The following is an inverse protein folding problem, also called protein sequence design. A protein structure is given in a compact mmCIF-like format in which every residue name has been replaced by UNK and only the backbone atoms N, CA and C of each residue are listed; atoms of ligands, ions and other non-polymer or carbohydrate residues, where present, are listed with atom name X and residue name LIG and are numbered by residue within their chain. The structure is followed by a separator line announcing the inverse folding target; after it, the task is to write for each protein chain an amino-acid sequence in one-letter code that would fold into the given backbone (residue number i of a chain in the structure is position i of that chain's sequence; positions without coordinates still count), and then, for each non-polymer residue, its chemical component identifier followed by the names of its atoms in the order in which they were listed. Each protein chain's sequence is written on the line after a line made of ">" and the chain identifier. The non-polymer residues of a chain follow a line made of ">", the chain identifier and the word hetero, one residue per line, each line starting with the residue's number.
data_IF_587336292377
#
_entry.id   IF_587336292377
#
_cell.length_a   1.000
_cell.length_b   1.000
_cell.length_c   1.000
_cell.angle_alpha   90.00
_cell.angle_beta   90.00
_cell.angle_gamma   90.00
#
_symmetry.space_group_name_H-M   'P 1'
#
loop_
_entity.id
_entity.type
_entity.pdbx_description
1 polymer ?
#
# COMPACT_ATOMS: atom_id res chain seq x y z
N UNK A 1 46.43 -2.17 -5.44
CA UNK A 1 47.20 -1.62 -4.55
C UNK A 1 47.81 -0.58 -5.25
N UNK A 2 47.71 1.06 -5.36
CA UNK A 2 47.72 2.00 -5.48
C UNK A 2 48.60 3.08 -4.32
N UNK A 3 50.23 3.41 -4.68
CA UNK A 3 50.64 4.06 -3.96
C UNK A 3 50.34 5.38 -4.13
N UNK A 4 49.75 5.77 -3.38
CA UNK A 4 49.62 7.55 -3.13
C UNK A 4 50.67 7.80 -2.81
N UNK A 5 51.88 8.65 -3.68
CA UNK A 5 52.65 9.56 -3.64
C UNK A 5 52.45 10.56 -2.54
N UNK A 6 53.09 11.03 -1.40
CA UNK A 6 53.06 12.01 -0.25
C UNK A 6 53.55 13.58 -1.71
N UNK A 7 52.41 14.77 -1.67
CA UNK A 7 53.12 15.79 -2.21
C UNK A 7 54.42 16.33 -1.99
N UNK A 8 55.25 16.82 -2.87
CA UNK A 8 56.26 17.29 -2.68
C UNK A 8 56.11 18.77 -1.63
N UNK A 9 55.24 19.43 -1.82
CA UNK A 9 54.90 20.51 -0.93
C UNK A 9 55.39 20.88 0.48
N UNK A 10 55.32 19.26 1.30
CA UNK A 10 56.03 19.22 2.97
C UNK A 10 57.12 19.42 3.29
N UNK A 11 57.73 19.26 2.24
CA UNK A 11 59.40 18.94 2.36
C UNK A 11 60.40 20.36 2.37
N UNK A 12 59.24 21.53 1.46
CA UNK A 12 60.22 22.89 1.77
C UNK A 12 59.64 23.82 2.84
N UNK A 13 58.69 23.13 3.80
CA UNK A 13 58.14 23.89 4.71
C UNK A 13 59.42 23.89 5.40
N UNK A 14 59.30 22.49 6.01
CA UNK A 14 60.39 22.29 6.75
C UNK A 14 61.86 22.83 7.00
N UNK A 15 62.66 23.14 5.35
CA UNK A 15 63.95 23.11 5.12
C UNK A 15 63.62 24.86 5.60
N UNK A 16 62.60 25.47 5.13
CA UNK A 16 62.75 27.10 5.12
C UNK A 16 62.44 27.28 6.95
N UNK A 17 61.87 26.74 7.40
CA UNK A 17 62.08 26.78 9.27
C UNK A 17 63.46 26.52 9.32
N UNK A 18 64.11 25.62 9.30
CA UNK A 18 65.59 25.32 9.47
C UNK A 18 66.55 26.70 9.18
N UNK A 19 66.23 27.10 7.89
CA UNK A 19 67.16 27.83 7.56
C UNK A 19 67.03 29.66 8.31
N UNK A 20 65.31 29.72 8.89
CA UNK A 20 65.18 30.72 9.55
C UNK A 20 66.23 30.82 10.57
N UNK A 21 65.96 29.71 11.57
CA UNK A 21 66.62 29.82 12.42
C UNK A 21 67.76 29.48 12.75
N UNK A 22 68.24 28.99 11.83
CA UNK A 22 70.42 29.15 11.88
C UNK A 22 70.66 30.51 11.50
N UNK A 23 69.68 31.61 10.67
CA UNK A 23 70.42 32.68 10.67
C UNK A 23 69.70 33.64 12.19
N UNK A 24 68.68 33.42 12.63
CA UNK A 24 68.63 33.81 14.27
C UNK A 24 70.04 33.57 14.93
N UNK A 25 70.02 32.35 14.93
CA UNK A 25 71.60 31.79 15.80
C UNK A 25 72.79 32.79 15.26
N UNK A 26 72.95 32.39 13.62
CA UNK A 26 74.16 33.39 13.23
C UNK A 26 74.30 34.68 13.84
N UNK A 27 72.87 35.76 13.91
CA UNK A 27 72.46 37.07 14.11
C UNK A 27 72.46 37.15 15.60
N UNK A 28 72.84 36.10 16.24
CA UNK A 28 72.67 36.53 18.08
C UNK A 28 74.00 35.96 18.26
N UNK A 29 74.61 35.31 17.67
CA UNK A 29 76.73 35.40 17.90
C UNK A 29 77.77 36.22 17.44
N UNK A 30 77.10 37.27 16.14
CA UNK A 30 77.53 37.93 15.74
C UNK A 30 77.33 39.06 15.81
N UNK A 31 75.92 39.58 16.20
CA UNK A 31 75.62 40.80 15.95
C UNK A 31 75.30 42.20 17.92
N UNK A 32 76.63 42.69 18.05
CA UNK A 32 77.36 43.76 18.20
C UNK A 32 78.54 43.86 18.70
N UNK A 33 79.90 44.52 17.85
CA UNK A 33 80.38 44.78 18.48
C UNK A 33 81.93 45.72 17.37
N UNK A 34 81.39 46.31 17.35
CA UNK A 34 82.21 47.64 16.49
C UNK A 34 83.55 47.48 17.22
N UNK A 35 84.67 47.45 16.27
CA UNK A 35 86.12 48.11 16.94
C UNK A 35 86.31 49.22 16.62
N UNK A 36 86.78 49.45 17.91
CA UNK A 36 87.89 50.62 18.72
C UNK A 36 89.19 49.80 19.60
N UNK A 37 90.08 50.51 18.59
CA UNK A 37 91.61 50.27 19.00
C UNK A 37 91.92 50.52 20.54
N UNK A 38 93.20 49.47 20.79
CA UNK A 38 94.05 49.36 21.62
C UNK A 38 94.07 50.99 22.41
N UNK A 39 94.04 51.33 23.68
CA UNK A 39 94.25 51.99 24.26
C UNK A 39 94.87 51.47 25.55
N UNK A 40 96.34 51.32 25.38
CA UNK A 40 96.88 51.43 26.89
C UNK A 40 96.76 52.24 27.98
N UNK A 41 96.05 51.56 28.64
CA UNK A 41 96.16 52.28 30.21
C UNK A 41 96.60 52.14 31.18
N UNK A 42 97.03 52.54 32.43
CA UNK A 42 98.62 52.39 33.01
C UNK A 42 97.70 51.28 33.87
N UNK A 43 98.84 50.03 34.32
CA UNK A 43 99.13 49.63 35.22
C UNK A 43 98.67 50.25 36.60
N UNK A 44 97.81 50.90 37.21
CA UNK A 44 98.20 51.07 38.47
C UNK A 44 98.08 49.94 39.42
N UNK A 45 98.51 49.93 40.07
CA UNK A 45 98.79 48.83 41.49
C UNK A 45 97.85 48.60 41.83
N UNK A 46 97.06 47.86 41.64
CA UNK A 46 95.55 47.44 42.14
C UNK A 46 95.58 47.12 43.47
N UNK A 47 95.42 47.40 44.53
CA UNK A 47 95.90 46.63 46.11
C UNK A 47 95.31 45.12 45.91
N UNK A 48 96.50 44.60 46.11
CA UNK A 48 96.00 43.03 45.80
C UNK A 48 95.19 42.49 46.61
N UNK A 49 94.40 42.99 47.73
CA UNK A 49 93.61 42.53 49.35
C UNK A 49 92.11 43.38 47.91
N UNK A 50 91.99 44.52 47.48
CA UNK A 50 90.68 44.93 46.62
C UNK A 50 90.37 43.86 45.19
N UNK A 51 91.46 43.32 45.08
CA UNK A 51 91.31 42.54 43.26
C UNK A 51 90.89 41.14 44.31
N UNK A 52 91.06 40.39 45.63
CA UNK A 52 90.97 39.41 46.20
C UNK A 52 89.47 39.26 46.50
N UNK A 53 89.48 40.66 47.30
CA UNK A 53 87.43 40.56 47.42
C UNK A 53 86.78 40.77 46.06
N UNK A 54 86.93 41.62 45.16
CA UNK A 54 86.38 41.39 44.13
C UNK A 54 86.30 39.70 43.15
N UNK A 55 87.33 39.36 43.21
CA UNK A 55 87.38 37.91 43.09
C UNK A 55 86.51 37.20 44.07
N UNK A 56 86.35 37.24 45.09
CA UNK A 56 85.18 36.35 46.11
C UNK A 56 84.29 37.07 46.14
N UNK A 57 83.80 37.70 45.46
CA UNK A 57 82.47 38.48 44.84
C UNK A 57 81.97 37.88 44.02
N UNK A 58 82.79 37.56 42.55
CA UNK A 58 82.39 37.37 41.79
C UNK A 58 82.13 35.54 41.91
N UNK A 59 82.89 34.93 42.36
CA UNK A 59 82.92 33.44 42.85
C UNK A 59 81.41 33.67 43.75
N UNK A 60 81.08 34.03 44.62
CA UNK A 60 79.70 33.77 45.37
C UNK A 60 78.79 33.95 44.29
N UNK A 61 78.76 35.00 43.09
CA UNK A 61 77.73 35.21 42.49
C UNK A 61 77.61 34.11 41.17
N UNK A 62 78.59 33.82 41.05
CA UNK A 62 78.37 32.46 40.07
C UNK A 62 77.72 31.24 40.78
N UNK A 63 78.27 31.19 42.11
CA UNK A 63 77.64 30.24 42.79
C UNK A 63 76.45 30.41 42.60
N UNK A 64 76.05 31.78 43.27
CA UNK A 64 74.52 31.46 43.15
C UNK A 64 73.76 31.68 41.88
N UNK A 65 74.47 32.34 40.78
CA UNK A 65 74.01 31.74 39.27
C UNK A 65 73.37 30.56 39.03
N UNK A 66 74.74 29.33 39.50
CA UNK A 66 74.58 28.15 38.59
C UNK A 66 73.73 27.97 39.86
N UNK A 67 73.52 27.92 40.90
CA UNK A 67 72.25 27.41 41.76
C UNK A 67 70.50 27.77 41.20
N UNK A 68 70.69 29.41 40.76
CA UNK A 68 69.51 29.85 39.52
C UNK A 68 68.82 28.67 38.41
N UNK A 69 70.34 28.82 37.68
CA UNK A 69 70.49 27.68 36.10
C UNK A 69 70.28 26.21 36.90
N UNK A 70 70.19 25.80 37.99
CA UNK A 70 70.13 24.33 38.29
C UNK A 70 68.18 24.15 38.31
N UNK A 71 67.93 25.37 39.00
CA UNK A 71 66.53 25.23 39.65
C UNK A 71 65.68 25.67 37.94
N UNK A 72 66.01 26.88 37.32
CA UNK A 72 65.68 27.11 35.92
C UNK A 72 65.74 25.38 35.25
N UNK A 73 66.82 24.76 34.92
CA UNK A 73 66.85 23.69 34.54
C UNK A 73 65.49 22.72 34.62
N UNK A 74 65.01 22.28 36.20
CA UNK A 74 64.39 21.46 37.02
C UNK A 74 62.62 21.93 36.59
N UNK A 75 62.79 23.23 36.33
CA UNK A 75 61.26 23.79 36.04
C UNK A 75 61.01 23.59 34.62
N UNK A 76 62.07 23.76 33.54
CA UNK A 76 62.01 23.77 32.05
C UNK A 76 61.63 22.01 31.69
N UNK A 77 62.28 21.22 32.74
CA UNK A 77 61.92 19.50 32.40
C UNK A 77 60.54 19.59 33.00
N UNK A 78 59.88 20.37 33.72
CA UNK A 78 58.71 20.18 34.66
C UNK A 78 57.90 20.17 33.15
N UNK A 79 57.93 21.32 32.74
CA UNK A 79 57.57 22.01 31.86
C UNK A 79 57.05 20.99 30.42
N UNK A 80 58.34 20.52 30.03
CA UNK A 80 58.50 19.58 29.01
C UNK A 80 57.63 18.42 28.97
N UNK A 81 57.64 17.93 30.33
CA UNK A 81 56.95 16.83 30.57
C UNK A 81 55.61 16.80 30.88
N UNK A 82 54.90 18.00 30.93
CA UNK A 82 53.70 18.70 31.52
C UNK A 82 53.35 18.64 30.22
N UNK A 83 54.29 19.55 28.85
CA UNK A 83 53.30 19.58 27.05
C UNK A 83 53.51 18.21 26.67
N UNK A 84 55.05 17.45 26.81
CA UNK A 84 54.76 16.06 26.63
C UNK A 84 53.12 15.49 26.70
N UNK A 85 53.36 15.34 28.25
CA UNK A 85 51.81 14.46 28.70
C UNK A 85 50.26 15.52 27.92
N UNK A 86 50.39 16.52 27.59
CA UNK A 86 49.27 17.01 27.07
C UNK A 86 48.87 16.95 25.68
N UNK A 87 50.08 16.46 24.80
CA UNK A 87 50.39 16.55 23.61
C UNK A 87 50.16 14.67 23.25
N UNK A 88 50.42 13.98 24.03
CA UNK A 88 49.69 11.99 24.17
C UNK A 88 48.15 12.26 24.29
N UNK A 89 48.10 13.10 25.50
CA UNK A 89 46.02 13.09 25.71
C UNK A 89 45.63 13.64 24.71
N UNK A 90 46.36 14.44 24.08
CA UNK A 90 44.94 15.09 22.47
C UNK A 90 45.50 14.16 21.90
N UNK A 91 46.51 13.63 21.47
CA UNK A 91 46.68 12.87 20.65
C UNK A 91 46.01 11.80 20.15
N UNK A 92 45.89 11.18 21.73
CA UNK A 92 45.00 9.69 22.19
C UNK A 92 43.53 10.44 21.86
N UNK A 93 42.91 11.75 22.45
CA UNK A 93 41.56 11.64 22.56
C UNK A 93 41.52 12.21 20.73
N UNK A 94 42.16 12.77 19.82
CA UNK A 94 42.22 12.92 18.15
C UNK A 94 41.75 11.83 17.48
N UNK A 95 42.40 10.18 18.03
CA UNK A 95 42.32 9.17 17.48
C UNK A 95 40.88 8.46 18.09
N UNK A 96 40.85 8.50 19.32
CA UNK A 96 39.53 7.90 19.68
C UNK A 96 38.20 8.77 19.03
N UNK A 97 38.56 10.29 18.57
CA UNK A 97 37.17 10.65 18.07
C UNK A 97 37.25 10.39 17.11
N UNK A 98 38.36 9.91 15.78
CA UNK A 98 38.70 9.57 14.76
C UNK A 98 38.17 7.94 14.39
N UNK A 99 38.42 7.04 15.21
CA UNK A 99 37.55 5.66 15.06
C UNK A 99 36.56 5.71 15.20
N UNK A 100 35.90 6.46 16.39
CA UNK A 100 33.92 6.81 16.50
C UNK A 100 33.51 7.16 15.04
N UNK A 101 34.17 7.33 14.52
CA UNK A 101 33.87 8.60 13.28
C UNK A 101 33.45 7.50 12.52
N UNK A 102 35.06 6.59 11.79
CA UNK A 102 35.10 5.78 11.14
C UNK A 102 34.22 4.72 11.27
N UNK A 103 33.84 4.18 12.60
CA UNK A 103 32.34 3.15 13.00
C UNK A 103 30.96 3.78 12.90
N UNK A 104 30.85 4.99 13.34
CA UNK A 104 29.93 5.21 13.11
C UNK A 104 29.52 5.14 11.16
N UNK A 105 30.19 5.57 10.13
CA UNK A 105 30.38 5.86 9.04
C UNK A 105 30.16 4.20 8.60
N UNK A 106 30.72 3.69 8.63
CA UNK A 106 30.73 2.05 8.44
C UNK A 106 29.41 1.67 9.08
N UNK A 107 29.08 1.64 10.42
CA UNK A 107 27.67 1.56 10.47
C UNK A 107 26.43 1.92 9.72
N UNK A 108 26.46 3.06 9.53
CA UNK A 108 25.58 3.75 8.15
C UNK A 108 25.78 3.17 6.93
N UNK A 109 26.84 2.41 6.27
CA UNK A 109 27.24 2.42 5.04
C UNK A 109 26.73 0.64 5.54
N UNK A 110 26.34 -0.21 5.71
CA UNK A 110 26.20 -1.36 6.31
C UNK A 110 24.46 -1.61 6.40
N UNK A 111 24.27 -0.35 7.71
CA UNK A 111 22.91 -0.20 7.05
C UNK A 111 21.87 0.12 6.06
N UNK A 112 22.64 0.48 5.09
CA UNK A 112 21.99 1.14 4.08
C UNK A 112 21.96 -0.04 3.03
N UNK A 113 23.25 -0.46 2.75
CA UNK A 113 23.51 -1.84 1.88
C UNK A 113 22.19 -3.18 2.30
N UNK A 114 21.68 -3.13 3.78
CA UNK A 114 21.25 -3.91 4.32
C UNK A 114 19.81 -3.93 3.93
N UNK A 115 19.52 -2.26 4.13
CA UNK A 115 17.94 -1.88 3.48
C UNK A 115 17.65 -2.38 1.56
N UNK A 116 18.94 -1.68 1.19
CA UNK A 116 18.71 -2.08 -0.39
C UNK A 116 18.66 -3.34 -0.89
N UNK A 117 19.43 -4.20 0.23
CA UNK A 117 19.47 -5.89 -0.26
C UNK A 117 17.74 -6.13 0.61
N UNK A 118 17.10 -5.48 1.46
CA UNK A 118 15.59 -5.58 2.02
C UNK A 118 14.73 -5.41 0.44
N UNK A 119 14.78 -3.93 0.48
CA UNK A 119 13.76 -3.37 -0.58
C UNK A 119 13.89 -4.42 -2.18
N UNK A 120 14.67 -4.65 -2.14
CA UNK A 120 15.21 -5.31 -3.66
C UNK A 120 14.41 -7.02 -3.47
N UNK A 121 14.75 -7.37 -2.25
CA UNK A 121 14.09 -8.52 -1.83
C UNK A 121 12.12 -8.57 -1.81
N UNK A 122 11.84 -7.50 -1.17
CA UNK A 122 10.66 -7.11 -1.09
C UNK A 122 9.79 -7.07 -2.36
N UNK A 123 10.34 -6.03 -3.52
CA UNK A 123 9.94 -6.00 -4.45
C UNK A 123 9.82 -7.55 -5.65
N UNK A 124 10.80 -8.24 -4.97
CA UNK A 124 10.76 -9.25 -5.95
C UNK A 124 9.43 -10.67 -5.23
N UNK A 125 9.80 -10.41 -4.04
CA UNK A 125 8.66 -11.24 -3.26
C UNK A 125 7.22 -10.80 -3.61
N UNK A 126 6.97 -9.33 -4.06
CA UNK A 126 5.49 -8.53 -4.07
C UNK A 126 5.31 -9.26 -5.71
N UNK A 127 6.08 -9.00 -6.26
CA UNK A 127 6.01 -9.38 -7.85
C UNK A 127 5.75 -11.01 -8.16
N UNK A 128 6.35 -11.88 -7.62
CA UNK A 128 6.33 -13.32 -7.16
C UNK A 128 4.74 -13.47 -6.86
N UNK A 129 4.32 -12.96 -5.61
CA UNK A 129 2.67 -12.61 -5.57
C UNK A 129 1.67 -12.91 -6.43
N UNK A 130 2.33 -11.05 -7.10
CA UNK A 130 1.22 -10.93 -8.03
C UNK A 130 1.40 -11.76 -9.09
N UNK A 131 2.14 -12.62 -9.47
CA UNK A 131 2.54 -13.66 -10.59
C UNK A 131 1.85 -14.74 -9.72
N UNK A 132 1.41 -15.30 -9.21
CA UNK A 132 0.98 -16.40 -8.44
C UNK A 132 -0.38 -16.02 -8.04
N UNK A 133 -0.93 -15.02 -7.64
CA UNK A 133 -2.26 -14.68 -8.23
C UNK A 133 -3.04 -14.72 -9.52
N UNK A 134 -2.09 -14.09 -10.33
CA UNK A 134 -2.73 -14.06 -11.81
C UNK A 134 -2.36 -15.45 -12.33
N UNK A 135 -1.68 -16.35 -12.04
CA UNK A 135 -1.67 -17.97 -12.28
C UNK A 135 -3.15 -18.00 -11.99
N UNK A 136 -3.07 -18.37 -10.72
CA UNK A 136 -4.25 -18.95 -10.11
C UNK A 136 -5.84 -18.48 -10.15
N UNK A 137 -6.02 -16.88 -10.63
CA UNK A 137 -6.90 -16.45 -11.53
C UNK A 137 -7.10 -17.41 -12.79
N UNK A 138 -6.05 -17.75 -13.44
CA UNK A 138 -6.00 -17.97 -15.07
C UNK A 138 -6.85 -19.18 -14.96
N UNK A 139 -5.86 -20.57 -13.64
CA UNK A 139 -6.82 -21.53 -13.36
C UNK A 139 -8.15 -21.34 -13.16
N UNK A 140 -8.62 -20.80 -12.51
CA UNK A 140 -9.94 -20.68 -12.63
C UNK A 140 -11.07 -20.64 -13.68
N UNK A 141 -10.57 -19.03 -14.24
CA UNK A 141 -11.02 -19.03 -15.50
C UNK A 141 -10.69 -20.25 -16.69
N UNK A 142 -9.79 -21.04 -16.55
CA UNK A 142 -10.06 -22.52 -17.49
C UNK A 142 -10.76 -23.18 -17.16
N UNK A 143 -10.71 -23.30 -15.67
CA UNK A 143 -11.77 -24.43 -15.53
C UNK A 143 -13.01 -24.04 -15.32
N UNK A 144 -13.72 -22.77 -15.85
CA UNK A 144 -15.07 -22.24 -15.95
C UNK A 144 -15.28 -22.61 -17.43
N UNK A 145 -14.05 -22.38 -17.99
CA UNK A 145 -14.03 -22.59 -19.61
C UNK A 145 -14.48 -23.98 -19.85
N UNK A 146 -13.81 -24.94 -19.16
CA UNK A 146 -14.04 -26.38 -19.57
C UNK A 146 -15.03 -26.82 -19.00
N UNK A 147 -16.05 -26.56 -18.08
CA UNK A 147 -17.48 -26.75 -17.64
C UNK A 147 -18.15 -26.02 -18.58
N UNK A 148 -18.33 -24.98 -19.40
CA UNK A 148 -18.89 -23.99 -20.23
C UNK A 148 -18.86 -25.28 -21.83
N UNK A 149 -17.68 -25.70 -22.41
CA UNK A 149 -17.39 -26.75 -22.69
C UNK A 149 -18.16 -27.79 -22.65
N UNK A 150 -17.64 -28.53 -21.51
CA UNK A 150 -18.35 -29.78 -21.23
C UNK A 150 -20.18 -29.41 -21.48
N UNK A 151 -20.98 -28.66 -20.94
CA UNK A 151 -22.29 -28.64 -21.33
C UNK A 151 -22.66 -28.13 -22.58
N UNK A 152 -21.88 -27.52 -23.46
CA UNK A 152 -22.11 -27.37 -24.81
C UNK A 152 -22.07 -28.46 -25.47
N UNK A 153 -21.38 -29.57 -24.96
CA UNK A 153 -21.00 -30.30 -25.44
C UNK A 153 -22.03 -31.53 -25.34
N UNK A 154 -22.79 -31.72 -24.22
CA UNK A 154 -23.85 -32.96 -23.50
C UNK A 154 -24.70 -31.56 -24.70
N UNK A 155 -25.31 -30.57 -24.84
CA UNK A 155 -26.04 -30.12 -25.68
C UNK A 155 -25.86 -30.53 -26.93
N UNK A 156 -25.21 -30.45 -27.84
CA UNK A 156 -24.43 -31.12 -28.87
C UNK A 156 -25.09 -32.24 -28.80
N UNK A 157 -24.92 -33.49 -28.44
CA UNK A 157 -24.84 -34.70 -28.12
C UNK A 157 -26.47 -35.42 -28.01
N UNK A 158 -27.19 -34.07 -27.27
CA UNK A 158 -29.15 -33.85 -27.49
C UNK A 158 -29.31 -33.65 -28.73
N UNK A 159 -28.66 -32.85 -29.15
CA UNK A 159 -29.25 -32.31 -30.54
C UNK A 159 -28.73 -33.29 -32.28
N UNK A 160 -27.68 -34.37 -31.48
CA UNK A 160 -27.35 -35.11 -32.14
C UNK A 160 -28.29 -36.41 -32.63
N UNK A 161 -28.89 -36.68 -31.84
CA UNK A 161 -30.18 -37.70 -31.74
C UNK A 161 -31.74 -36.83 -31.60
N UNK A 162 -32.04 -36.59 -32.58
CA UNK A 162 -33.13 -36.28 -33.13
C UNK A 162 -34.12 -36.74 -32.78
N UNK A 163 -33.91 -38.16 -33.36
CA UNK A 163 -35.03 -39.32 -33.06
C UNK A 163 -35.19 -39.44 -31.81
N UNK A 164 -34.35 -39.44 -30.49
CA UNK A 164 -34.80 -39.82 -29.15
C UNK A 164 -35.08 -38.40 -28.42
N UNK A 165 -35.01 -37.03 -28.81
CA UNK A 165 -35.78 -36.01 -28.63
C UNK A 165 -36.65 -36.00 -29.39
N UNK A 166 -37.35 -36.34 -30.38
CA UNK A 166 -38.75 -36.38 -30.86
C UNK A 166 -39.38 -37.29 -30.13
N UNK A 167 -38.71 -38.55 -29.98
CA UNK A 167 -39.50 -39.52 -29.09
C UNK A 167 -39.82 -39.22 -27.30
N UNK A 168 -38.99 -38.29 -26.86
CA UNK A 168 -39.33 -37.54 -25.57
C UNK A 168 -40.52 -36.67 -25.72
N UNK A 169 -40.63 -35.87 -26.95
CA UNK A 169 -41.40 -34.83 -27.07
C UNK A 169 -42.82 -35.34 -27.20
N UNK A 170 -43.06 -36.44 -27.98
CA UNK A 170 -44.23 -37.61 -27.93
C UNK A 170 -44.49 -38.29 -26.95
N UNK A 171 -43.80 -38.51 -26.43
CA UNK A 171 -43.68 -38.67 -24.69
C UNK A 171 -44.60 -38.36 -23.92
N UNK A 172 -43.91 -36.56 -23.61
CA UNK A 172 -44.27 -35.69 -22.68
C UNK A 172 -45.70 -35.23 -23.13
N UNK A 173 -45.91 -35.03 -24.51
CA UNK A 173 -47.92 -34.64 -25.04
C UNK A 173 -48.53 -35.75 -24.90
N UNK A 174 -47.79 -36.74 -25.26
CA UNK A 174 -49.20 -38.14 -24.81
C UNK A 174 -49.25 -38.26 -23.32
N UNK A 175 -48.43 -37.76 -22.38
CA UNK A 175 -49.00 -37.52 -21.17
C UNK A 175 -49.88 -36.32 -20.47
N UNK A 176 -49.18 -34.90 -21.50
CA UNK A 176 -50.34 -34.03 -21.21
C UNK A 176 -51.73 -33.82 -21.61
N UNK A 177 -51.60 -34.62 -22.63
CA UNK A 177 -52.98 -35.06 -23.58
C UNK A 177 -54.51 -36.08 -22.82
N UNK A 178 -53.81 -37.24 -21.80
CA UNK A 178 -53.62 -38.08 -21.06
C UNK A 178 -54.34 -37.06 -19.46
N UNK A 179 -53.44 -36.53 -19.28
CA UNK A 179 -53.91 -35.39 -18.14
C UNK A 179 -55.42 -34.82 -18.58
N UNK A 180 -54.71 -34.26 -19.71
CA UNK A 180 -56.45 -33.27 -19.95
C UNK A 180 -57.08 -33.85 -20.01
N UNK A 181 -57.56 -34.86 -20.65
CA UNK A 181 -58.73 -35.77 -20.61
C UNK A 181 -59.20 -35.95 -19.60
N UNK A 182 -58.14 -36.82 -18.65
CA UNK A 182 -59.16 -37.11 -17.23
C UNK A 182 -59.40 -35.84 -16.40
N UNK A 183 -58.92 -34.63 -16.57
CA UNK A 183 -59.39 -33.43 -15.99
C UNK A 183 -60.58 -32.86 -16.31
N UNK A 184 -60.43 -32.89 -17.64
CA UNK A 184 -61.79 -32.86 -18.85
C UNK A 184 -62.87 -33.74 -18.36
N UNK A 185 -63.15 -35.00 -18.18
CA UNK A 185 -63.95 -36.00 -17.21
C UNK A 185 -63.92 -36.01 -16.22
N UNK A 186 -63.35 -35.29 -15.41
CA UNK A 186 -63.33 -35.63 -13.82
C UNK A 186 -64.52 -34.10 -13.81
N UNK A 187 -64.22 -33.07 -14.51
CA UNK A 187 -64.91 -31.84 -14.63
C UNK A 187 -66.28 -31.97 -14.73
N UNK A 188 -66.63 -32.73 -15.78
CA UNK A 188 -67.86 -33.05 -16.55
C UNK A 188 -68.91 -34.01 -15.46
N UNK A 189 -68.00 -34.75 -14.67
CA UNK A 189 -68.69 -35.43 -13.73
C UNK A 189 -68.84 -34.76 -12.15
N UNK A 190 -68.36 -33.62 -11.63
CA UNK A 190 -68.64 -32.65 -10.87
C UNK A 190 -69.29 -31.64 -11.53
N UNK A 191 -69.72 -31.28 -12.59
CA UNK A 191 -71.06 -30.53 -13.26
C UNK A 191 -72.11 -31.07 -13.24
N UNK A 192 -72.02 -32.50 -13.59
CA UNK A 192 -73.42 -33.54 -13.48
C UNK A 192 -73.87 -33.59 -11.53
N UNK A 193 -72.70 -33.58 -10.74
CA UNK A 193 -73.32 -33.83 -9.46
C UNK A 193 -73.65 -32.56 -9.06
N UNK A 194 -73.00 -31.44 -9.21
CA UNK A 194 -73.72 -30.12 -9.04
C UNK A 194 -74.67 -29.78 -9.87
N UNK A 195 -75.31 -29.76 -10.26
CA UNK A 195 -76.59 -30.12 -11.18
C UNK A 195 -77.83 -30.59 -10.58
N UNK A 196 -77.35 -32.10 -9.93
CA UNK A 196 -78.45 -33.35 -9.31
C UNK A 196 -78.49 -32.64 -7.62
N UNK A 197 -77.66 -31.74 -6.98
CA UNK A 197 -77.65 -30.93 -6.12
C UNK A 197 -78.45 -29.59 -6.27
N UNK A 198 -79.06 -29.60 -7.25
CA UNK A 198 -79.48 -27.85 -7.51
C UNK A 198 -78.04 -26.89 -6.95
N UNK A 199 -77.32 -27.40 -7.11
CA UNK A 199 -75.90 -25.86 -6.50
C UNK A 199 -75.15 -25.24 -8.32
N UNK A 200 -75.18 -24.33 -8.36
CA UNK A 200 -74.62 -23.77 -9.74
C UNK A 200 -73.12 -23.94 -9.75
N UNK A 201 -72.47 -23.27 -10.13
CA UNK A 201 -71.24 -23.58 -10.71
C UNK A 201 -70.52 -22.10 -10.67
N UNK A 202 -69.96 -22.14 -9.45
CA UNK A 202 -69.18 -20.50 -9.04
C UNK A 202 -68.82 -20.21 -9.91
N UNK A 203 -67.54 -20.74 -10.65
CA UNK A 203 -66.96 -20.35 -11.62
C UNK A 203 -67.50 -20.06 -13.07
N UNK A 204 -68.91 -20.23 -13.50
CA UNK A 204 -69.53 -19.91 -14.45
C UNK A 204 -70.43 -18.78 -14.37
N UNK A 205 -70.19 -18.17 -13.27
CA UNK A 205 -71.45 -17.09 -12.80
C UNK A 205 -70.49 -15.79 -12.69
N UNK A 206 -70.67 -14.54 -12.88
CA UNK A 206 -70.31 -13.31 -12.18
C UNK A 206 -70.40 -12.99 -10.68
N UNK A 207 -68.97 -13.06 -9.78
CA UNK A 207 -69.33 -12.87 -8.12
C UNK A 207 -69.70 -11.50 -8.09
N UNK A 208 -70.09 -11.13 -9.20
CA UNK A 208 -71.03 -9.57 -8.76
C UNK A 208 -72.56 -9.18 -8.76
N UNK A 209 -72.89 -9.92 -9.71
CA UNK A 209 -74.32 -9.89 -9.88
C UNK A 209 -75.01 -11.23 -9.66
N UNK A 210 -74.11 -12.39 -9.74
CA UNK A 210 -74.62 -13.79 -9.72
C UNK A 210 -75.51 -14.44 -10.79
N UNK A 211 -75.57 -13.47 -12.42
CA UNK A 211 -75.61 -13.87 -13.44
C UNK A 211 -74.82 -15.16 -14.14
N UNK A 212 -74.98 -15.63 -14.75
CA UNK A 212 -74.84 -17.17 -15.50
C UNK A 212 -73.46 -15.91 -16.78
N UNK A 213 -72.32 -16.27 -17.02
CA UNK A 213 -71.80 -15.97 -18.06
C UNK A 213 -72.25 -17.15 -19.24
N UNK A 214 -71.78 -15.79 -20.35
CA UNK A 214 -72.08 -16.37 -21.93
C UNK A 214 -72.27 -14.98 -22.87
N UNK A 215 -72.47 -15.85 -24.16
CA UNK A 215 -71.67 -14.77 -25.59
C UNK A 215 -72.87 -13.35 -25.30
N UNK A 216 -73.84 -13.10 -24.53
CA UNK A 216 -74.80 -11.99 -25.11
C UNK A 216 -73.86 -10.75 -24.58
N UNK A 217 -73.63 -9.45 -24.80
CA UNK A 217 -73.64 -8.43 -24.73
C UNK A 217 -72.83 -8.07 -23.10
N UNK A 218 -73.65 -8.30 -22.35
CA UNK A 218 -74.06 -7.75 -20.86
C UNK A 218 -73.09 -9.00 -20.21
N UNK A 219 -73.22 -10.01 -20.34
CA UNK A 219 -73.07 -11.14 -19.26
C UNK A 219 -71.81 -11.90 -20.01
N UNK A 220 -70.70 -10.98 -20.67
CA UNK A 220 -69.18 -11.76 -21.41
C UNK A 220 -68.84 -11.33 -20.28
N UNK A 221 -68.09 -12.88 -19.98
CA UNK A 221 -66.92 -12.49 -19.02
C UNK A 221 -65.56 -11.47 -19.33
N UNK A 222 -65.11 -10.79 -18.54
CA UNK A 222 -63.77 -10.41 -18.98
C UNK A 222 -63.01 -10.26 -17.64
N UNK A 223 -61.87 -10.59 -17.69
CA UNK A 223 -60.69 -10.55 -17.42
C UNK A 223 -59.79 -9.26 -16.73
N UNK A 224 -60.01 -9.15 -15.58
CA UNK A 224 -59.16 -7.78 -14.84
C UNK A 224 -57.39 -7.89 -14.58
N UNK A 225 -56.61 -6.91 -14.40
CA UNK A 225 -55.77 -6.83 -14.47
C UNK A 225 -55.05 -7.81 -13.64
N UNK A 226 -55.68 -7.79 -12.34
CA UNK A 226 -55.41 -9.10 -11.35
C UNK A 226 -56.10 -10.80 -11.35
N UNK A 227 -56.12 -10.61 -12.31
CA UNK A 227 -56.61 -12.30 -12.99
C UNK A 227 -58.45 -12.52 -12.80
N UNK A 228 -59.10 -11.90 -12.00
CA UNK A 228 -60.19 -12.12 -11.56
C UNK A 228 -61.19 -11.96 -13.01
N UNK A 229 -62.52 -12.74 -13.06
CA UNK A 229 -63.21 -12.44 -14.07
C UNK A 229 -64.82 -11.66 -13.46
N UNK A 230 -65.22 -10.70 -14.08
CA UNK A 230 -66.70 -9.93 -14.10
C UNK A 230 -67.29 -9.45 -15.46
N UNK A 231 -68.12 -9.53 -15.24
CA UNK A 231 -69.30 -9.92 -16.34
C UNK A 231 -68.88 -8.07 -16.85
N UNK A 232 -69.31 -7.91 -18.42
CA UNK A 232 -69.51 -6.93 -18.78
C UNK A 232 -70.17 -5.89 -18.29
N UNK A 233 -71.37 -6.05 -18.13
CA UNK A 233 -72.59 -5.02 -17.04
C UNK A 233 -71.68 -4.40 -15.90
N UNK A 234 -71.27 -5.22 -15.38
CA UNK A 234 -70.74 -5.53 -14.00
C UNK A 234 -68.95 -4.39 -13.73
N UNK A 235 -68.71 -4.92 -14.88
CA UNK A 235 -67.21 -4.44 -15.28
C UNK A 235 -67.77 -3.08 -15.41
N UNK A 236 -68.59 -2.29 -16.73
CA UNK A 236 -69.05 -1.07 -16.72
C UNK A 236 -69.34 0.13 -15.51
N UNK A 237 -69.86 -0.85 -14.60
CA UNK A 237 -70.49 -0.69 -13.04
C UNK A 237 -69.36 -0.09 -12.23
N UNK A 238 -68.70 -0.84 -12.22
CA UNK A 238 -67.34 -0.86 -11.41
C UNK A 238 -66.03 0.17 -12.15
N UNK A 239 -66.08 0.17 -13.25
CA UNK A 239 -65.27 1.44 -13.89
C UNK A 239 -65.30 2.67 -13.87
N UNK A 240 -64.52 3.75 -13.12
CA UNK A 240 -64.10 4.96 -12.71
C UNK A 240 -63.74 5.93 -13.89
N UNK A 241 -63.70 6.48 -14.65
CA UNK A 241 -62.86 6.92 -15.33
C UNK A 241 -61.79 6.03 -16.51
N UNK A 242 -60.78 5.83 -16.48
CA UNK A 242 -60.13 4.42 -16.87
C UNK A 242 -59.60 4.31 -15.89
N UNK A 243 -60.20 3.91 -14.89
CA UNK A 243 -59.06 2.73 -13.81
C UNK A 243 -60.38 2.05 -13.49
N UNK A 244 -60.53 0.59 -13.11
CA UNK A 244 -61.64 -0.18 -12.40
C UNK A 244 -60.93 -0.75 -11.25
N UNK A 245 -61.38 -0.82 -9.91
CA UNK A 245 -60.89 -1.93 -9.19
C UNK A 245 -61.46 -3.33 -8.70
N UNK A 246 -61.12 -4.11 -9.15
CA UNK A 246 -61.33 -5.71 -8.59
C UNK A 246 -62.32 -5.77 -7.52
N UNK A 247 -63.79 -6.23 -7.66
CA UNK A 247 -64.40 -6.11 -6.16
C UNK A 247 -63.76 -7.55 -5.27
N UNK A 248 -62.73 -8.39 -5.70
CA UNK A 248 -62.32 -9.37 -5.01
C UNK A 248 -61.29 -9.09 -4.20
N UNK A 249 -60.19 -8.78 -4.74
CA UNK A 249 -59.09 -8.58 -4.35
C UNK A 249 -58.73 -6.74 -4.38
N UNK A 250 -59.53 -5.97 -4.70
CA UNK A 250 -59.43 -4.48 -4.88
C UNK A 250 -57.90 -3.62 -5.45
N UNK A 251 -57.40 -4.74 -6.64
CA UNK A 251 -56.29 -4.40 -7.16
C UNK A 251 -57.32 -3.15 -8.05
N UNK A 252 -56.77 -1.89 -8.69
CA UNK A 252 -56.69 -1.95 -9.92
C UNK A 252 -56.49 -2.20 -11.13
N UNK A 253 -57.33 -2.14 -12.00
CA UNK A 253 -56.97 -2.40 -13.58
C UNK A 253 -56.99 -0.80 -14.25
N UNK A 254 -56.03 -0.62 -14.99
CA UNK A 254 -56.23 0.26 -16.07
C UNK A 254 -56.47 0.16 -17.22
N UNK A 255 -57.78 0.94 -17.43
CA UNK A 255 -58.81 0.55 -19.08
C UNK A 255 -57.94 2.34 -19.96
N UNK A 256 -57.21 0.93 -21.04
CA UNK A 256 -56.49 1.69 -22.25
C UNK A 256 -57.26 2.61 -23.00
N UNK A 257 -59.04 1.89 -23.16
CA UNK A 257 -59.96 3.03 -23.84
C UNK A 257 -61.27 3.44 -22.84
N UNK A 258 -61.61 4.32 -23.25
CA UNK A 258 -62.78 5.02 -22.67
C UNK A 258 -64.03 4.09 -22.20
N UNK A 259 -64.03 2.75 -22.85
CA UNK A 259 -65.24 2.18 -22.12
C UNK A 259 -64.46 0.45 -21.42
N UNK A 260 -65.17 -0.42 -20.78
CA UNK A 260 -64.73 -1.70 -20.86
C UNK A 260 -64.28 -2.65 -21.88
N UNK A 261 -64.15 -2.39 -22.97
CA UNK A 261 -64.44 -3.43 -24.24
C UNK A 261 -62.79 -3.79 -24.25
N UNK A 262 -61.96 -2.92 -23.94
CA UNK A 262 -60.72 -3.46 -24.13
C UNK A 262 -60.22 -4.18 -23.37
N UNK A 263 -61.21 -4.67 -22.16
CA UNK A 263 -60.69 -5.73 -21.62
C UNK A 263 -60.78 -7.04 -21.86
N UNK A 264 -59.63 -7.64 -21.96
CA UNK A 264 -59.58 -9.14 -22.43
C UNK A 264 -61.02 -10.25 -21.99
N UNK A 265 -61.50 -10.58 -23.37
CA UNK A 265 -62.80 -11.82 -23.17
C UNK A 265 -61.66 -13.07 -22.08
N UNK A 266 -62.99 -13.52 -21.35
CA UNK A 266 -62.43 -14.57 -20.88
C UNK A 266 -62.54 -16.15 -21.68
N UNK A 267 -62.24 -16.57 -22.94
CA UNK A 267 -63.08 -17.29 -23.68
C UNK A 267 -62.97 -19.04 -22.91
N UNK A 268 -62.19 -19.38 -22.03
CA UNK A 268 -61.83 -20.46 -21.33
C UNK A 268 -63.54 -20.56 -20.81
N UNK A 269 -64.01 -19.45 -20.29
CA UNK A 269 -65.54 -19.70 -19.31
C UNK A 269 -66.83 -19.77 -20.47
N UNK A 270 -66.28 -19.20 -21.74
CA UNK A 270 -67.49 -19.38 -23.17
C UNK A 270 -67.47 -20.11 -23.79
N UNK A 271 -66.12 -21.24 -23.99
CA UNK A 271 -65.87 -22.06 -24.72
C UNK A 271 -65.30 -23.32 -23.71
N UNK A 272 -66.73 -24.23 -23.46
CA UNK A 272 -66.35 -25.69 -22.72
C UNK A 272 -67.25 -26.23 -23.93
#
# INVERSE_FOLDING_TARGET
>A
MAKRSRPAEFEDVHKHAEDCLLRMAYEMVNGSGESKPEEETPTKSLDREALIEKVEALEKDVKERDMEIVRLKKYHDECKKVMEEKFDEFSENLMQMMEHRVRELSDTMDAQMAEGVRETMDAKLEFMRDHNKMNSELILALDEHKIMIDRLSDKLELAADPNGLRAALEEEQLRAEKCRKEMLEMAKVLEGRLEVQGLKMPWKECDVCLEQFNDLPANVPRVLGCGHTVCHSCAQKLAKEKELLCPLDRKTTELKCTDVTCLPKNFKILQQ
#
